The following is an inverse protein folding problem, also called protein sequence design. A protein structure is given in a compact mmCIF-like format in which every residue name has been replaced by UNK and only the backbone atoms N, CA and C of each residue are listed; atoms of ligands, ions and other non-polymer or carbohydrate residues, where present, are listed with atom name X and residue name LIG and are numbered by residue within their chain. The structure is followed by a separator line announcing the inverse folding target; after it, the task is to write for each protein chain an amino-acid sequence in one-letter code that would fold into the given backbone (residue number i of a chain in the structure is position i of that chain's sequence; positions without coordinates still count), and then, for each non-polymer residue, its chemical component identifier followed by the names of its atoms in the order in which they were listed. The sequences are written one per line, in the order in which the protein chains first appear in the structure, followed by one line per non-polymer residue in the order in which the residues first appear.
data_IF_944268136550
#
_entry.id   IF_944268136550
#
_cell.length_a   1.000
_cell.length_b   1.000
_cell.length_c   1.000
_cell.angle_alpha   90.00
_cell.angle_beta   90.00
_cell.angle_gamma   90.00
#
_symmetry.space_group_name_H-M   'P 1'
#
loop_
_entity.id
_entity.type
_entity.pdbx_description
1 polymer ?
#
# COMPACT_ATOMS: atom_id res chain seq x y z
N UNK A 1 13.31 26.96 4.22
CA UNK A 1 12.84 25.93 4.57
C UNK A 1 13.81 25.12 3.46
N UNK A 2 15.47 24.87 3.52
CA UNK A 2 16.01 24.20 2.64
C UNK A 2 15.40 22.76 2.62
N UNK A 3 14.96 22.20 1.38
CA UNK A 3 14.83 20.85 1.10
C UNK A 3 16.22 20.00 1.17
N UNK A 4 16.51 19.42 2.18
CA UNK A 4 17.76 18.66 2.85
C UNK A 4 17.27 17.07 1.61
N UNK A 5 18.40 17.19 0.70
CA UNK A 5 18.70 17.01 -0.66
C UNK A 5 19.22 15.15 0.08
N UNK A 6 18.38 14.20 0.83
CA UNK A 6 18.43 13.14 1.19
C UNK A 6 19.88 12.34 0.63
N UNK A 7 20.32 11.95 1.85
CA UNK A 7 22.03 11.00 1.55
C UNK A 7 21.67 10.11 0.97
N UNK A 8 22.12 9.48 -0.06
CA UNK A 8 21.49 8.71 -0.66
C UNK A 8 21.82 7.31 -0.05
N UNK A 9 21.35 6.20 0.06
CA UNK A 9 21.81 4.90 0.47
C UNK A 9 23.00 4.40 0.53
N UNK A 10 23.94 3.73 1.27
CA UNK A 10 25.30 3.06 1.39
C UNK A 10 25.28 2.18 0.29
N UNK A 11 26.18 2.49 -0.91
CA UNK A 11 25.94 1.22 -2.03
C UNK A 11 25.94 -0.09 -1.42
N UNK A 12 25.91 -0.35 -0.94
CA UNK A 12 26.26 -1.94 0.57
C UNK A 12 25.03 -1.99 0.13
N UNK A 13 23.72 -1.22 0.51
CA UNK A 13 22.12 -2.01 0.76
C UNK A 13 21.47 -2.02 -0.93
N UNK A 14 22.60 -1.23 -1.47
CA UNK A 14 21.87 -1.37 -3.18
C UNK A 14 22.13 -2.68 -3.86
N UNK A 15 23.60 -3.09 -3.58
CA UNK A 15 24.05 -3.98 -3.61
C UNK A 15 23.51 -4.97 -3.05
N UNK A 16 22.96 -4.91 -1.82
CA UNK A 16 21.97 -6.04 -0.79
C UNK A 16 20.51 -6.40 -1.72
N UNK A 17 20.27 -5.32 -2.11
CA UNK A 17 18.89 -5.36 -2.27
C UNK A 17 18.78 -5.97 -4.30
N UNK A 18 19.87 -5.66 -4.79
CA UNK A 18 19.99 -6.84 -6.49
C UNK A 18 20.04 -8.01 -6.19
N UNK A 19 20.84 -8.21 -5.39
CA UNK A 19 21.54 -10.26 -5.06
C UNK A 19 19.78 -10.79 -4.82
N UNK A 20 19.19 -9.55 -3.79
CA UNK A 20 17.81 -10.37 -3.64
C UNK A 20 17.24 -10.38 -4.61
N UNK A 21 16.64 -9.49 -5.34
CA UNK A 21 15.74 -9.01 -6.42
C UNK A 21 16.09 -10.52 -8.04
N UNK A 22 17.56 -10.43 -7.51
CA UNK A 22 18.08 -11.47 -9.07
C UNK A 22 18.22 -12.73 -8.32
N UNK A 23 17.89 -13.07 -6.92
CA UNK A 23 17.55 -14.43 -6.55
C UNK A 23 16.37 -14.63 -6.64
N UNK A 24 15.31 -13.82 -6.21
CA UNK A 24 14.00 -14.13 -6.41
C UNK A 24 13.55 -14.24 -7.96
N UNK A 25 14.27 -13.93 -8.99
CA UNK A 25 14.00 -13.94 -10.51
C UNK A 25 13.90 -15.71 -10.79
N UNK A 26 14.93 -16.16 -9.84
CA UNK A 26 14.92 -17.79 -10.24
C UNK A 26 14.08 -18.73 -10.04
N UNK A 27 12.56 -18.17 -8.72
CA UNK A 27 11.68 -18.95 -8.88
C UNK A 27 10.38 -17.98 -9.02
N UNK A 28 10.20 -17.17 -8.99
CA UNK A 28 9.12 -16.12 -9.32
C UNK A 28 9.28 -15.29 -10.61
N UNK A 29 8.58 -14.50 -11.32
CA UNK A 29 8.13 -13.50 -12.29
C UNK A 29 8.50 -12.03 -11.62
N UNK A 30 9.34 -11.47 -11.94
CA UNK A 30 9.05 -10.12 -11.14
C UNK A 30 8.43 -9.12 -12.26
N UNK A 31 7.15 -8.49 -11.53
CA UNK A 31 6.22 -8.10 -12.03
C UNK A 31 6.53 -5.57 -11.78
N UNK A 32 6.71 -5.84 -11.19
CA UNK A 32 7.05 -4.09 -10.49
C UNK A 32 8.09 -4.45 -9.58
N UNK A 33 8.66 -3.37 -9.19
CA UNK A 33 9.63 -3.05 -7.78
C UNK A 33 9.85 -1.53 -7.78
N UNK A 34 9.39 -1.43 -6.33
CA UNK A 34 8.93 -0.16 -5.52
C UNK A 34 10.33 -0.12 -4.98
N UNK A 35 11.37 1.24 -4.90
CA UNK A 35 12.74 1.59 -4.31
C UNK A 35 12.04 3.01 -3.27
N UNK A 36 13.31 2.86 -2.29
CA UNK A 36 13.13 3.86 -1.64
C UNK A 36 14.64 4.07 -1.01
N UNK A 37 15.25 5.30 -1.06
CA UNK A 37 16.35 5.25 -0.96
C UNK A 37 17.50 4.25 -1.70
N UNK A 38 17.54 3.51 -1.89
CA UNK A 38 18.33 2.90 -3.10
C UNK A 38 17.71 2.43 -4.50
N UNK A 39 19.31 2.49 -5.39
CA UNK A 39 19.07 2.42 -6.44
C UNK A 39 19.46 1.19 -7.12
N UNK A 40 18.50 -0.08 -7.38
CA UNK A 40 19.09 -0.85 -8.50
C UNK A 40 18.93 -1.32 -9.74
N UNK A 41 19.90 -2.04 -10.77
CA UNK A 41 19.71 -2.17 -12.11
C UNK A 41 18.65 -2.96 -12.37
N UNK A 42 17.41 -2.80 -12.97
CA UNK A 42 16.85 -3.64 -13.08
C UNK A 42 16.63 -4.32 -14.87
N UNK A 43 16.48 -5.25 -15.01
CA UNK A 43 15.71 -5.43 -16.92
C UNK A 43 15.00 -4.52 -17.06
N UNK A 44 14.82 -3.91 -17.99
CA UNK A 44 14.12 -2.90 -18.31
C UNK A 44 12.56 -3.06 -18.45
N UNK A 45 12.12 -4.26 -18.64
CA UNK A 45 10.82 -4.72 -18.88
C UNK A 45 9.91 -4.98 -17.44
N UNK A 46 10.85 -4.50 -16.70
CA UNK A 46 10.33 -4.00 -15.20
C UNK A 46 9.95 -3.00 -14.56
N UNK A 47 8.72 -2.45 -14.52
CA UNK A 47 8.38 -0.82 -13.94
C UNK A 47 8.83 -0.93 -12.42
N UNK A 48 9.26 0.27 -12.34
CA UNK A 48 9.98 0.95 -11.31
C UNK A 48 9.25 1.98 -10.39
N UNK A 49 8.94 1.91 -9.55
CA UNK A 49 8.31 2.87 -8.48
C UNK A 49 8.84 3.42 -7.34
N UNK A 50 8.75 4.81 -7.36
CA UNK A 50 8.95 5.27 -6.48
C UNK A 50 8.40 5.18 -5.06
N UNK A 51 8.96 4.93 -4.11
CA UNK A 51 8.15 4.69 -2.87
C UNK A 51 7.80 6.26 -2.48
N UNK A 52 6.27 6.22 -2.38
CA UNK A 52 5.07 6.91 -2.11
C UNK A 52 4.75 6.86 -0.59
N UNK A 53 5.41 6.70 -0.08
CA UNK A 53 4.99 5.93 1.64
C UNK A 53 5.34 7.71 2.18
N UNK A 54 4.37 8.23 2.27
CA UNK A 54 4.07 10.15 3.08
C UNK A 54 5.19 10.01 4.53
N UNK A 55 4.96 8.64 5.10
CA UNK A 55 5.67 8.48 5.91
C UNK A 55 7.41 8.37 6.23
N UNK A 56 7.51 7.81 4.59
CA UNK A 56 9.16 7.11 4.56
C UNK A 56 9.65 8.84 3.99
N UNK A 57 8.95 9.53 3.67
CA UNK A 57 8.78 11.26 2.76
C UNK A 57 9.17 11.90 4.16
N UNK A 58 8.39 11.90 5.52
CA UNK A 58 8.89 12.71 6.47
C UNK A 58 9.09 12.10 7.75
N UNK A 59 9.46 10.90 7.81
CA UNK A 59 10.15 10.07 8.82
C UNK A 59 11.81 9.87 8.99
N UNK A 60 12.70 10.26 9.16
CA UNK A 60 13.79 9.47 9.12
C UNK A 60 14.30 7.88 9.27
N UNK A 61 13.19 7.64 10.24
CA UNK A 61 13.03 6.50 10.49
C UNK A 61 12.86 5.15 9.68
N UNK A 62 12.47 5.29 8.32
CA UNK A 62 12.20 4.35 7.68
C UNK A 62 13.52 4.14 7.00
N UNK A 63 14.15 2.95 6.55
CA UNK A 63 15.59 2.14 6.23
C UNK A 63 15.23 2.36 4.48
N UNK A 64 16.30 2.44 3.75
CA UNK A 64 16.39 1.98 2.46
C UNK A 64 16.11 0.68 2.50
N UNK A 65 14.97 0.32 1.27
CA UNK A 65 14.66 -0.89 0.76
C UNK A 65 14.23 -0.77 -0.10
N UNK A 66 14.28 -2.44 -1.00
CA UNK A 66 13.50 -2.32 -2.48
C UNK A 66 12.10 -3.70 -2.02
N UNK A 67 10.70 -3.27 -2.59
CA UNK A 67 9.82 -4.22 -2.53
C UNK A 67 9.75 -4.39 -3.54
N UNK A 68 9.52 -5.80 -4.15
CA UNK A 68 8.99 -6.61 -5.66
C UNK A 68 7.92 -7.22 -5.00
N UNK A 69 6.70 -6.76 -6.43
CA UNK A 69 5.98 -7.78 -6.89
C UNK A 69 6.08 -9.14 -7.37
N UNK A 70 5.75 -10.28 -7.12
CA UNK A 70 6.34 -11.36 -7.50
C UNK A 70 5.10 -12.26 -7.56
N UNK A 71 4.95 -13.09 -8.74
CA UNK A 71 4.49 -14.05 -9.00
C UNK A 71 4.90 -15.31 -9.00
N UNK A 72 4.88 -16.60 -8.09
CA UNK A 72 5.21 -18.03 -7.91
C UNK A 72 4.91 -18.55 -9.05
N UNK A 73 5.85 -18.78 -9.97
CA UNK A 73 6.18 -19.97 -11.11
C UNK A 73 5.36 -20.76 -10.68
N UNK A 74 5.32 -21.39 -10.20
CA UNK A 74 4.37 -23.11 -9.56
C UNK A 74 3.36 -23.35 -9.17
N UNK A 75 2.84 -21.81 -8.52
CA UNK A 75 1.50 -21.70 -8.01
C UNK A 75 0.65 -20.51 -8.46
N UNK A 76 1.03 -19.67 -9.04
CA UNK A 76 0.33 -18.31 -9.87
C UNK A 76 0.59 -17.28 -8.43
N UNK A 77 0.64 -17.98 -7.14
CA UNK A 77 0.32 -16.83 -6.31
C UNK A 77 1.45 -15.66 -6.75
N UNK A 78 0.27 -14.53 -6.29
CA UNK A 78 1.47 -13.44 -6.64
C UNK A 78 1.50 -12.61 -4.98
N UNK A 79 2.33 -11.99 -4.48
CA UNK A 79 2.80 -11.62 -3.42
C UNK A 79 3.87 -10.40 -3.63
N UNK A 80 3.82 -10.20 -2.46
CA UNK A 80 4.80 -8.50 -1.95
C UNK A 80 6.12 -8.70 -1.23
N UNK A 81 7.23 -9.07 -1.69
CA UNK A 81 8.35 -8.72 -0.82
C UNK A 81 9.42 -7.80 -1.02
N UNK A 82 9.51 -7.71 0.89
CA UNK A 82 10.55 -6.39 1.14
C UNK A 82 11.95 -6.59 1.46
N UNK A 83 13.13 -6.03 0.98
CA UNK A 83 14.19 -6.63 1.28
C UNK A 83 14.28 -5.09 2.23
N UNK A 84 15.20 -5.66 2.80
CA UNK A 84 14.97 -3.74 4.33
C UNK A 84 16.70 -4.40 4.66
N UNK A 85 18.16 -3.38 3.89
CA UNK A 85 19.37 -4.65 3.91
C UNK A 85 20.00 -4.37 5.43
N UNK A 86 19.67 -3.08 5.98
CA UNK A 86 20.43 -2.51 7.49
C UNK A 86 19.88 -3.07 8.36
N UNK A 87 18.89 -3.64 8.17
CA UNK A 87 17.86 -4.09 9.09
C UNK A 87 17.87 -6.32 9.28
N UNK A 88 18.89 -6.12 8.20
CA UNK A 88 19.25 -8.14 7.64
C UNK A 88 17.82 -8.80 7.23
N UNK A 89 16.86 -7.92 7.11
CA UNK A 89 15.18 -8.27 6.88
C UNK A 89 14.52 -8.56 5.80
N UNK A 90 13.91 -9.40 5.37
CA UNK A 90 12.83 -9.32 4.42
C UNK A 90 11.15 -9.44 5.04
N UNK A 91 10.41 -9.13 4.62
CA UNK A 91 9.31 -8.79 4.80
C UNK A 91 8.59 -9.29 3.79
N UNK A 92 7.47 -10.01 3.91
CA UNK A 92 6.48 -10.83 2.96
C UNK A 92 4.64 -9.58 3.65
N UNK A 93 4.53 -8.82 2.56
CA UNK A 93 3.22 -8.28 2.60
C UNK A 93 2.16 -8.61 2.52
N UNK A 94 1.65 -9.66 3.10
CA UNK A 94 -0.07 -10.26 2.64
C UNK A 94 -1.39 -9.26 2.69
N UNK A 95 -0.90 -8.64 3.26
CA UNK A 95 -2.27 -7.38 2.57
C UNK A 95 -2.36 -6.65 1.21
N UNK A 96 -1.05 -6.37 0.73
CA UNK A 96 -0.98 -5.83 -0.07
C UNK A 96 -1.55 -6.85 -1.76
N UNK A 97 -1.04 -7.91 -1.60
CA UNK A 97 -1.63 -8.87 -2.54
C UNK A 97 -3.18 -10.01 -2.21
N UNK A 98 -3.66 -9.49 -0.78
CA UNK A 98 -4.83 -10.36 -0.21
C UNK A 98 -5.26 -10.86 -1.17
N UNK A 99 -5.36 -12.48 -1.13
CA UNK A 99 -7.19 -12.77 -2.01
C UNK A 99 -6.22 -12.81 -3.23
N UNK A 100 -5.19 -12.45 -3.94
CA UNK A 100 -4.06 -12.96 -4.99
C UNK A 100 -3.39 -14.08 -4.91
N UNK A 101 -3.31 -14.45 -3.64
CA UNK A 101 -2.52 -15.87 -3.72
C UNK A 101 -3.00 -16.78 -2.49
N UNK A 102 -2.98 -18.20 -2.98
CA UNK A 102 -3.36 -19.22 -1.70
C UNK A 102 -2.83 -19.19 -0.29
N UNK A 103 -3.31 -19.71 0.52
CA UNK A 103 -2.49 -20.01 2.14
C UNK A 103 -1.23 -20.99 1.55
N UNK A 104 -1.28 -22.00 0.13
CA UNK A 104 -0.26 -23.29 0.04
C UNK A 104 1.00 -22.49 -0.54
N UNK A 105 0.21 -21.34 -1.38
CA UNK A 105 1.32 -20.71 -2.54
C UNK A 105 2.34 -19.76 -1.47
N UNK A 106 1.57 -19.35 -0.57
CA UNK A 106 2.05 -18.23 0.72
C UNK A 106 3.10 -19.22 1.49
N UNK A 107 3.31 -20.31 1.99
CA UNK A 107 3.80 -21.14 2.79
C UNK A 107 5.10 -21.57 1.44
N UNK A 108 4.95 -21.91 0.52
CA UNK A 108 5.58 -21.96 -0.16
C UNK A 108 6.95 -20.59 -0.70
N UNK A 109 6.06 -19.92 -0.56
CA UNK A 109 7.40 -18.36 -0.76
C UNK A 109 8.19 -18.18 0.12
N UNK A 110 7.43 -18.65 1.69
CA UNK A 110 8.19 -18.56 2.71
C UNK A 110 9.38 -19.44 2.94
N UNK A 111 9.17 -20.75 2.34
CA UNK A 111 9.76 -21.85 2.74
C UNK A 111 11.22 -21.29 1.79
N UNK A 112 10.78 -20.85 0.67
CA UNK A 112 11.90 -20.46 -0.07
C UNK A 112 12.89 -19.42 0.09
N UNK A 113 12.12 -18.88 0.86
CA UNK A 113 12.62 -17.52 0.60
C UNK A 113 14.09 -17.87 2.08
N UNK A 114 13.54 -18.72 3.37
CA UNK A 114 14.19 -19.10 4.34
C UNK A 114 15.14 -20.54 3.41
N UNK A 115 15.07 -20.91 2.76
CA UNK A 115 16.36 -21.76 2.24
C UNK A 115 17.36 -20.91 1.29
N UNK A 116 16.70 -19.46 0.81
CA UNK A 116 17.49 -18.41 -0.02
C UNK A 116 18.61 -18.16 1.08
N UNK A 117 17.79 -17.19 1.73
CA UNK A 117 18.25 -16.23 2.78
C UNK A 117 18.36 -16.48 3.73
N UNK A 118 19.08 -17.88 4.24
CA UNK A 118 19.30 -18.57 5.59
C UNK A 118 19.96 -16.83 6.63
N UNK A 119 20.60 -16.54 6.18
CA UNK A 119 21.19 -15.06 7.00
C UNK A 119 20.40 -13.83 6.86
N UNK A 120 19.05 -13.78 6.62
CA UNK A 120 17.96 -13.15 6.91
C UNK A 120 16.90 -13.56 7.77
N UNK A 121 16.55 -12.19 8.49
CA UNK A 121 15.20 -12.73 9.30
C UNK A 121 14.03 -12.24 8.49
N UNK A 122 13.01 -13.64 7.78
CA UNK A 122 11.91 -13.05 7.62
C UNK A 122 10.73 -12.83 8.50
N UNK A 123 10.62 -11.36 8.11
CA UNK A 123 8.71 -11.12 8.77
C UNK A 123 7.48 -11.17 8.12
N UNK A 124 6.64 -11.92 8.43
CA UNK A 124 5.11 -11.56 7.72
C UNK A 124 4.08 -10.37 8.10
N UNK A 125 3.71 -9.50 7.41
CA UNK A 125 3.23 -8.49 7.62
C UNK A 125 1.72 -8.63 7.38
N UNK A 126 0.62 -9.28 8.45
CA UNK A 126 -0.53 -9.48 8.47
C UNK A 126 -1.82 -8.07 8.71
N UNK A 127 -2.57 -8.44 8.54
CA UNK A 127 -3.77 -7.28 8.06
C UNK A 127 -4.02 -6.95 9.53
N UNK A 128 -4.20 -5.57 9.88
CA UNK A 128 -4.45 -4.99 10.80
C UNK A 128 -5.96 -4.16 10.94
N UNK A 129 -6.97 -4.80 11.86
CA UNK A 129 -7.83 -4.35 11.71
C UNK A 129 -8.24 -2.82 11.77
N UNK A 130 -7.46 -2.25 13.14
CA UNK A 130 -7.61 -1.21 13.74
C UNK A 130 -6.95 -0.26 12.36
N UNK A 131 -6.34 -0.66 11.11
CA UNK A 131 -5.77 0.30 9.84
C UNK A 131 -7.08 -0.17 8.97
N UNK A 132 -7.71 -0.93 9.31
CA UNK A 132 -8.77 -1.16 8.62
C UNK A 132 -8.22 -1.83 6.90
N UNK A 133 -7.15 -2.83 6.82
CA UNK A 133 -6.35 -3.45 5.54
C UNK A 133 -7.27 -3.89 5.11
N UNK A 134 -7.81 -4.91 5.76
CA UNK A 134 -9.11 -5.93 4.59
C UNK A 134 -10.54 -4.85 4.06
N UNK A 135 -10.42 -3.54 4.54
CA UNK A 135 -11.53 -2.56 3.73
C UNK A 135 -10.74 -2.06 2.61
N UNK A 136 -9.89 -1.80 2.93
CA UNK A 136 -9.09 -0.75 1.57
C UNK A 136 -8.82 -1.81 0.41
N UNK A 137 -8.33 -3.43 1.20
CA UNK A 137 -8.15 -4.32 -0.13
C UNK A 137 -9.57 -4.53 -0.37
N UNK A 138 -10.37 -4.62 0.09
CA UNK A 138 -12.03 -4.76 -0.77
C UNK A 138 -12.32 -3.81 -1.49
N UNK A 139 -12.15 -2.60 -1.29
CA UNK A 139 -12.25 -1.48 -2.03
C UNK A 139 -11.38 -1.29 -3.33
N UNK A 140 -10.37 -1.80 -2.99
CA UNK A 140 -9.60 -1.66 -4.06
C UNK A 140 -9.61 -3.24 -5.32
N UNK A 141 -10.28 -4.29 -4.72
CA UNK A 141 -10.10 -5.26 -5.34
C UNK A 141 -11.34 -5.31 -6.33
N UNK A 142 -12.65 -4.82 -5.51
CA UNK A 142 -13.62 -4.49 -6.64
C UNK A 142 -13.98 -3.45 -7.82
N UNK A 143 -12.43 -2.96 -7.60
CA UNK A 143 -12.43 -2.00 -8.53
C UNK A 143 -11.63 -2.97 -9.93
N UNK A 144 -10.54 -2.82 -9.04
CA UNK A 144 -9.35 -3.98 -10.11
C UNK A 144 -8.18 -4.59 -9.25
N UNK A 145 -8.61 -6.06 -9.68
CA UNK A 145 -7.68 -6.52 -8.97
C UNK A 145 -5.63 -6.16 -9.02
N UNK A 146 -5.06 -6.68 -7.86
CA UNK A 146 -3.57 -5.72 -8.17
C UNK A 146 -3.11 -6.51 -9.59
N UNK A 147 -3.58 -8.00 -9.61
CA UNK A 147 -2.84 -9.22 -10.84
C UNK A 147 -3.35 -8.41 -12.22
N UNK A 148 -4.17 -7.45 -12.25
CA UNK A 148 -4.89 -7.12 -12.94
C UNK A 148 -3.96 -5.43 -13.97
N UNK A 149 -3.11 -5.35 -13.03
CA UNK A 149 -2.77 -3.68 -12.73
C UNK A 149 -1.42 -4.12 -13.14
N UNK A 150 -0.98 -5.08 -12.89
CA UNK A 150 0.85 -6.07 -13.33
C UNK A 150 0.50 -6.65 -14.33
N UNK A 151 -0.23 -6.88 -14.78
CA UNK A 151 -0.72 -8.04 -16.19
C UNK A 151 -1.31 -7.57 -17.07
N UNK A 152 -2.21 -6.95 -16.88
CA UNK A 152 -3.25 -7.07 -17.99
C UNK A 152 -2.99 -5.83 -18.97
N UNK A 153 -3.51 -5.78 -20.12
CA UNK A 153 -3.24 -5.19 -21.76
C UNK A 153 -4.03 -3.99 -21.91
N UNK A 154 -5.51 -4.20 -21.12
CA UNK A 154 -6.60 -3.10 -21.23
C UNK A 154 -6.22 -1.75 -20.70
N UNK A 155 -5.31 -1.24 -20.81
CA UNK A 155 -4.93 0.06 -20.89
C UNK A 155 -6.05 0.88 -20.15
N UNK A 156 -6.53 1.44 -21.16
CA UNK A 156 -7.71 2.18 -21.21
C UNK A 156 -9.11 2.11 -19.85
N UNK A 157 -9.18 0.15 -19.77
CA UNK A 157 -9.98 0.00 -19.08
C UNK A 157 -9.33 0.10 -17.17
N UNK A 158 -8.36 0.02 -17.70
CA UNK A 158 -7.66 -0.35 -15.95
C UNK A 158 -7.20 0.98 -16.46
N UNK A 159 -6.84 2.07 -16.72
CA UNK A 159 -6.74 3.70 -15.96
C UNK A 159 -8.15 4.04 -15.50
N UNK A 160 -9.35 3.43 -16.21
CA UNK A 160 -10.67 4.00 -15.69
C UNK A 160 -11.00 3.33 -14.59
N UNK A 161 -10.72 2.18 -14.28
CA UNK A 161 -10.93 2.09 -12.82
C UNK A 161 -10.10 2.20 -11.31
N UNK A 162 -8.70 2.85 -11.83
CA UNK A 162 -8.05 3.45 -11.30
C UNK A 162 -8.26 4.73 -10.79
N UNK A 163 -8.80 5.57 -12.05
CA UNK A 163 -9.63 6.56 -11.39
C UNK A 163 -10.81 6.86 -10.82
N UNK A 164 -11.90 5.45 -10.85
CA UNK A 164 -12.62 5.19 -10.22
C UNK A 164 -12.18 5.05 -8.42
N UNK A 165 -11.64 4.51 -8.39
CA UNK A 165 -10.46 4.10 -7.01
C UNK A 165 -10.14 5.66 -6.63
N UNK A 166 -9.50 6.91 -6.88
CA UNK A 166 -9.18 8.15 -6.98
C UNK A 166 -10.24 8.63 -6.50
N UNK A 167 -11.99 9.26 -6.77
CA UNK A 167 -12.95 9.36 -6.73
C UNK A 167 -13.13 9.11 -5.74
N UNK A 168 -13.39 7.22 -5.37
CA UNK A 168 -13.91 6.53 -3.79
C UNK A 168 -12.81 7.21 -3.16
N UNK A 169 -11.27 7.61 -2.69
CA UNK A 169 -10.81 7.87 -2.09
C UNK A 169 -11.38 9.56 -2.11
N UNK A 170 -11.41 10.17 -2.63
CA UNK A 170 -11.89 11.50 -2.68
C UNK A 170 -13.36 12.22 -1.53
N UNK A 171 -13.80 11.11 -2.27
CA UNK A 171 -15.30 11.30 -1.25
C UNK A 171 -14.88 10.83 -0.27
N UNK A 172 -14.44 9.74 0.22
CA UNK A 172 -14.38 9.06 2.04
C UNK A 172 -13.44 10.18 2.35
N UNK A 173 -12.49 10.94 2.10
CA UNK A 173 -11.92 11.70 2.69
C UNK A 173 -12.87 13.31 2.84
N UNK A 174 -14.16 13.51 1.93
CA UNK A 174 -14.66 14.67 2.05
C UNK A 174 -15.66 14.37 3.37
N UNK A 175 -16.42 12.92 2.91
CA UNK A 175 -16.97 12.05 4.16
C UNK A 175 -16.55 12.55 5.63
N UNK A 176 -14.90 11.94 6.09
CA UNK A 176 -14.53 12.19 7.02
C UNK A 176 -14.10 13.81 7.46
N UNK A 177 -13.80 14.99 6.42
CA UNK A 177 -14.16 16.39 7.07
C UNK A 177 -15.20 16.53 7.38
N UNK A 178 -16.70 16.12 6.99
CA UNK A 178 -18.18 16.31 7.10
C UNK A 178 -18.16 15.46 8.55
N UNK A 179 -17.73 14.71 8.82
CA UNK A 179 -17.56 13.96 10.10
C UNK A 179 -17.09 14.60 11.03
N UNK A 180 -15.86 14.81 11.18
CA UNK A 180 -14.87 15.60 11.60
C UNK A 180 -15.73 17.37 12.19
N UNK A 181 -16.07 17.64 11.30
CA UNK A 181 -16.99 19.03 11.45
C UNK A 181 -17.94 18.84 12.35
N UNK A 182 -18.82 17.80 11.70
CA UNK A 182 -19.69 17.43 12.78
C UNK A 182 -19.44 17.38 14.02
N UNK A 183 -18.78 16.75 14.68
CA UNK A 183 -18.12 16.05 16.13
C UNK A 183 -17.41 18.00 16.70
N UNK A 184 -17.06 18.41 15.69
CA UNK A 184 -16.61 19.88 16.16
C UNK A 184 -17.65 20.93 16.00
N UNK A 185 -18.81 20.75 15.15
CA UNK A 185 -19.47 22.09 16.06
C UNK A 185 -20.86 21.72 16.03
N UNK A 186 -21.37 20.14 15.89
CA UNK A 186 -22.89 20.13 16.47
C UNK A 186 -22.46 19.23 17.98
N UNK A 187 -21.74 18.26 17.60
CA UNK A 187 -21.61 17.20 19.29
C UNK A 187 -21.11 17.80 20.44
N UNK A 188 -19.99 19.04 20.38
CA UNK A 188 -19.77 19.86 21.68
C UNK A 188 -20.90 20.49 22.03
N UNK A 189 -21.27 21.20 21.21
CA UNK A 189 -23.22 22.33 21.88
C UNK A 189 -23.84 20.96 22.37
N UNK A 190 -24.08 19.92 22.18
CA UNK A 190 -25.20 18.85 22.65
C UNK A 190 -24.44 18.24 23.70
N UNK A 191 -23.03 18.37 23.60
CA UNK A 191 -22.28 17.54 24.87
C UNK A 191 -22.67 18.96 26.35
N UNK A 192 -22.38 19.82 25.75
CA UNK A 192 -22.49 21.00 26.95
C UNK A 192 -24.08 21.00 27.17
N UNK A 193 -25.15 21.07 26.06
CA UNK A 193 -26.85 21.36 26.82
C UNK A 193 -27.22 19.51 27.29
N UNK A 194 -26.57 18.51 26.58
CA UNK A 194 -27.06 17.48 27.74
C UNK A 194 -26.86 17.49 29.10
N UNK A 195 -25.11 17.39 29.19
CA UNK A 195 -24.38 17.76 30.90
C UNK A 195 -25.06 18.74 31.67
N UNK A 196 -25.55 19.98 30.72
CA UNK A 196 -26.21 21.25 31.74
C UNK A 196 -27.60 20.73 31.68
N UNK A 197 -28.39 19.90 31.06
CA UNK A 197 -29.75 19.17 31.56
C UNK A 197 -29.67 17.92 32.01
N UNK A 198 -28.51 17.41 32.31
CA UNK A 198 -28.77 16.22 33.59
C UNK A 198 -28.51 16.81 34.90
N UNK A 199 -27.17 17.36 34.60
CA UNK A 199 -27.23 18.35 35.89
C UNK A 199 -28.46 18.69 36.38
N UNK A 200 -28.77 19.89 35.51
CA UNK A 200 -30.26 20.96 36.32
C UNK A 200 -31.34 20.41 36.44
N UNK A 201 -32.01 19.75 35.78
CA UNK A 201 -33.13 18.41 35.74
C UNK A 201 -33.19 17.45 36.14
N UNK A 202 -32.31 16.94 36.77
CA UNK A 202 -32.14 15.71 37.28
C UNK A 202 -31.73 16.08 39.01
N UNK A 203 -31.68 17.14 39.00
CA UNK A 203 -31.14 17.50 41.00
C UNK A 203 -32.46 18.04 40.91
N UNK A 204 -33.38 18.34 40.14
CA UNK A 204 -34.90 18.79 40.81
C UNK A 204 -35.57 17.60 41.08
N UNK A 205 -34.95 16.63 40.64
CA UNK A 205 -35.58 14.83 41.24
C UNK A 205 -34.87 14.21 42.26
N UNK A 206 -33.87 15.01 43.20
CA UNK A 206 -33.59 14.33 44.09
C UNK A 206 -34.35 14.23 45.31
N UNK A 207 -35.00 14.92 45.96
CA UNK A 207 -36.07 15.22 46.76
C UNK A 207 -37.29 13.97 46.25
N UNK A 208 -37.38 12.95 44.77
CA UNK A 208 -38.06 12.12 44.92
C UNK A 208 -37.66 10.75 44.65
N UNK A 209 -36.40 10.59 44.31
CA UNK A 209 -35.99 9.66 43.68
C UNK A 209 -34.40 9.48 44.41
N UNK A 210 -34.17 10.16 45.14
CA UNK A 210 -32.61 10.17 46.12
C UNK A 210 -31.01 10.21 45.35
N UNK A 211 -30.59 11.00 46.12
CA UNK A 211 -29.25 11.21 45.51
C UNK A 211 -28.41 10.33 44.30
N UNK A 212 -28.33 9.59 44.69
CA UNK A 212 -27.52 8.64 44.71
C UNK A 212 -28.10 7.53 43.72
N UNK A 213 -29.81 7.80 43.21
CA UNK A 213 -30.46 7.06 41.84
C UNK A 213 -30.05 8.88 40.90
N UNK A 214 -30.41 9.85 41.36
CA UNK A 214 -30.08 11.05 40.46
C UNK A 214 -28.56 10.88 39.50
N UNK A 215 -27.65 10.79 40.80
CA UNK A 215 -26.00 10.61 40.22
C UNK A 215 -25.62 9.49 39.39
N UNK A 216 -26.09 7.96 39.44
CA UNK A 216 -26.28 7.34 38.78
C UNK A 216 -27.09 7.23 37.47
N UNK A 217 -28.07 8.00 37.69
CA UNK A 217 -28.50 8.59 35.91
C UNK A 217 -27.76 9.61 35.06
N UNK A 218 -26.77 10.80 35.58
CA UNK A 218 -26.67 11.70 35.11
C UNK A 218 -25.13 10.95 34.60
N UNK A 219 -24.34 10.15 35.30
CA UNK A 219 -23.43 9.49 34.87
C UNK A 219 -23.15 8.31 33.52
N UNK A 220 -24.94 7.67 33.69
CA UNK A 220 -24.90 7.04 32.40
C UNK A 220 -25.16 7.53 31.33
N UNK A 221 -25.83 9.00 31.09
CA UNK A 221 -26.48 10.05 30.49
C UNK A 221 -25.24 10.60 30.00
N UNK A 222 -23.96 10.73 30.67
CA UNK A 222 -23.28 11.34 30.18
C UNK A 222 -22.36 10.48 29.38
N UNK A 223 -22.12 9.12 30.18
CA UNK A 223 -21.33 8.09 29.53
C UNK A 223 -21.66 7.75 28.38
N UNK A 224 -23.12 7.49 27.99
CA UNK A 224 -23.37 7.06 26.74
C UNK A 224 -23.12 8.18 25.80
N UNK A 225 -23.59 9.50 25.68
CA UNK A 225 -23.51 10.78 25.08
C UNK A 225 -21.72 10.59 24.40
N UNK A 226 -20.90 10.45 25.94
CA UNK A 226 -19.69 10.29 25.42
C UNK A 226 -18.54 9.19 24.70
N UNK A 227 -19.81 7.87 25.01
CA UNK A 227 -19.77 7.12 24.04
C UNK A 227 -19.82 7.08 22.77
N UNK A 228 -21.04 7.34 22.33
CA UNK A 228 -21.49 8.24 21.21
C UNK A 228 -20.52 8.74 20.13
N UNK A 229 -19.86 10.02 20.69
CA UNK A 229 -19.13 11.02 20.29
C UNK A 229 -17.69 10.16 20.05
N UNK A 230 -16.98 9.19 21.25
CA UNK A 230 -15.79 8.70 20.92
C UNK A 230 -16.49 7.81 19.58
N UNK A 231 -17.30 6.90 19.52
CA UNK A 231 -17.47 6.29 18.11
C UNK A 231 -17.68 7.13 16.68
N UNK A 232 -18.11 8.26 17.00
CA UNK A 232 -18.62 9.29 15.70
C UNK A 232 -16.87 9.86 15.04
N UNK A 233 -16.00 10.12 16.35
CA UNK A 233 -14.78 10.99 16.36
C UNK A 233 -13.61 9.38 15.66
N UNK A 234 -13.69 7.98 15.96
CA UNK A 234 -13.20 7.29 15.65
C UNK A 234 -13.84 6.85 14.52
N UNK A 235 -14.86 7.13 14.08
CA UNK A 235 -15.06 6.94 12.67
C UNK A 235 -14.69 7.51 11.62
N UNK A 236 -14.66 8.95 12.00
CA UNK A 236 -14.05 10.05 10.90
C UNK A 236 -12.56 9.44 10.74
N UNK A 237 -11.52 9.40 11.96
CA UNK A 237 -10.08 9.30 11.81
C UNK A 237 -10.20 8.03 10.87
N UNK A 238 -11.06 6.58 11.13
CA UNK A 238 -10.77 5.43 10.00
C UNK A 238 -11.17 5.96 8.62
N UNK A 239 -12.31 6.52 8.33
CA UNK A 239 -12.48 6.89 7.19
C UNK A 239 -11.37 7.72 6.38
N UNK A 240 -10.88 8.90 6.91
CA UNK A 240 -9.19 9.18 6.67
C UNK A 240 -8.41 8.51 6.47
N UNK A 241 -8.11 7.22 7.61
CA UNK A 241 -7.00 6.69 7.23
C UNK A 241 -6.95 5.65 5.96
N UNK A 242 -8.75 5.48 5.68
CA UNK A 242 -9.30 4.75 4.56
C UNK A 242 -8.66 4.87 3.28
N UNK A 243 -8.84 6.77 3.48
CA UNK A 243 -9.01 6.94 2.18
C UNK A 243 -7.86 7.31 1.97
N UNK A 244 -6.64 7.64 3.08
CA UNK A 244 -5.53 8.20 2.09
C UNK A 244 -4.63 6.87 1.79
N UNK A 245 -4.65 5.66 2.15
CA UNK A 245 -4.38 4.59 1.81
C UNK A 245 -5.13 3.72 0.68
N UNK A 246 -6.47 3.69 0.03
CA UNK A 246 -6.74 4.15 -1.26
C UNK A 246 -6.27 4.80 -2.36
N UNK A 247 -6.16 6.29 -1.52
CA UNK A 247 -5.54 7.23 -2.52
C UNK A 247 -3.76 6.60 -2.62
N UNK A 248 -3.01 6.15 -1.61
CA UNK A 248 -1.53 5.56 -2.02
C UNK A 248 -1.63 4.91 -3.40
N UNK A 249 -2.51 3.29 -3.18
CA UNK A 249 -2.75 2.83 -3.96
C UNK A 249 -3.27 3.07 -5.05
N UNK A 250 -3.86 3.86 -5.63
CA UNK A 250 -4.34 4.58 -6.69
C UNK A 250 -3.09 5.32 -7.85
N UNK A 251 -2.43 5.52 -6.65
CA UNK A 251 -1.01 6.35 -7.36
C UNK A 251 0.04 5.23 -7.24
N UNK A 252 0.27 4.40 -6.59
CA UNK A 252 0.97 2.74 -7.41
C UNK A 252 0.44 2.39 -8.23
N UNK A 253 -0.83 2.33 -8.81
CA UNK A 253 -1.30 1.69 -9.60
C UNK A 253 -1.12 2.36 -11.01
N UNK A 254 -1.31 3.65 -11.36
CA UNK A 254 -1.11 4.66 -12.20
C UNK A 254 -0.26 4.32 -12.43
N UNK A 255 1.25 4.48 -11.13
CA UNK A 255 2.59 4.65 -11.61
C UNK A 255 2.96 3.39 -12.63
N UNK A 256 2.81 2.16 -12.18
CA UNK A 256 2.62 1.08 -12.69
C UNK A 256 2.08 1.00 -13.92
N UNK A 257 0.74 1.33 -14.58
CA UNK A 257 -0.10 1.29 -15.64
C UNK A 257 1.08 1.89 -16.50
N UNK A 258 1.63 3.42 -16.10
CA UNK A 258 2.25 4.50 -17.09
C UNK A 258 3.18 3.41 -17.52
N UNK A 259 4.24 3.42 -16.67
CA UNK A 259 5.70 2.52 -16.66
C UNK A 259 5.44 1.64 -18.05
N UNK A 260 4.20 0.77 -17.56
CA UNK A 260 3.89 -0.63 -18.33
C UNK A 260 3.54 -0.42 -19.93
N UNK A 261 2.72 1.05 -20.18
CA UNK A 261 2.05 1.37 -21.51
C UNK A 261 3.34 1.90 -22.19
N UNK A 262 4.26 2.78 -21.12
CA UNK A 262 5.95 2.77 -22.32
C UNK A 262 6.67 2.01 -22.08
N UNK A 263 6.90 1.24 -21.74
CA UNK A 263 7.38 -0.36 -22.33
C UNK A 263 6.85 -0.83 -23.12
N UNK A 264 5.00 -1.22 -23.27
CA UNK A 264 4.72 -1.87 -24.34
C UNK A 264 4.63 -1.10 -26.11
N UNK A 265 4.42 0.21 -25.34
CA UNK A 265 4.76 0.94 -26.60
C UNK A 265 6.59 0.80 -27.44
N UNK A 266 7.60 0.56 -26.55
CA UNK A 266 9.11 0.95 -26.75
C UNK A 266 8.88 -0.97 -27.50
N UNK A 267 8.18 -1.83 -27.37
CA UNK A 267 8.70 -3.15 -27.79
C UNK A 267 8.56 -3.01 -29.15
N UNK A 268 7.98 -2.54 -30.44
CA UNK A 268 7.93 -2.41 -31.61
C UNK A 268 9.24 -2.16 -32.02
N UNK A 269 9.53 -0.89 -31.71
CA UNK A 269 10.70 -0.11 -32.25
C UNK A 269 12.10 -1.27 -31.91
N UNK A 270 12.42 -1.35 -30.70
CA UNK A 270 13.32 -2.77 -29.86
C UNK A 270 13.12 -3.90 -31.06
N UNK A 271 12.12 -4.81 -31.50
CA UNK A 271 11.83 -5.69 -32.03
C UNK A 271 13.07 -5.70 -33.47
N UNK A 272 12.33 -3.94 -33.82
CA UNK A 272 12.86 -3.59 -35.35
C UNK A 272 14.26 -3.87 -35.41
N UNK A 273 15.11 -3.07 -34.38
CA UNK A 273 16.18 -2.53 -33.90
C UNK A 273 16.92 -3.95 -33.93
N UNK A 274 16.64 -4.30 -33.25
CA UNK A 274 17.58 -6.21 -32.58
C UNK A 274 17.22 -7.05 -34.18
N UNK A 275 16.09 -7.04 -34.74
CA UNK A 275 15.60 -7.34 -36.24
C UNK A 275 17.00 -7.33 -37.05
N UNK A 276 17.07 -6.21 -37.27
CA UNK A 276 18.12 -5.26 -38.18
C UNK A 276 19.60 -5.37 -37.95
N UNK A 277 19.56 -5.79 -36.36
CA UNK A 277 21.22 -6.21 -35.96
C UNK A 277 21.56 -7.51 -36.13
N UNK A 278 20.45 -8.06 -36.60
CA UNK A 278 21.09 -9.56 -36.36
C UNK A 278 20.75 -9.95 -37.88
N UNK A 279 20.30 -8.98 -39.19
CA UNK A 279 20.29 -9.06 -40.21
C UNK A 279 21.73 -8.99 -40.56
N UNK A 280 22.28 -8.05 -40.42
CA UNK A 280 23.63 -7.37 -40.59
C UNK A 280 24.37 -8.57 -39.70
N UNK A 281 24.76 -8.88 -38.69
CA UNK A 281 25.70 -9.84 -38.39
C UNK A 281 25.34 -10.75 -38.88
N UNK A 282 24.63 -11.65 -39.30
CA UNK A 282 24.57 -12.66 -40.22
C UNK A 282 25.11 -12.22 -41.77
N UNK A 283 24.79 -11.31 -42.56
CA UNK A 283 25.32 -10.56 -43.72
C UNK A 283 27.02 -10.51 -43.31
N UNK A 284 27.68 -10.08 -42.41
CA UNK A 284 28.64 -9.95 -42.21
C UNK A 284 29.49 -11.37 -42.23
N UNK A 285 28.98 -12.21 -40.77
CA UNK A 285 29.41 -13.57 -41.26
C UNK A 285 29.53 -14.47 -42.40
N UNK A 286 28.39 -14.08 -43.32
CA UNK A 286 27.85 -14.80 -44.36
C UNK A 286 29.28 -14.25 -45.53
N UNK A 287 29.47 -12.87 -45.48
CA UNK A 287 30.92 -12.09 -46.06
C UNK A 287 32.24 -12.54 -45.72
N UNK A 288 32.11 -12.76 -44.74
CA UNK A 288 33.87 -13.65 -44.09
C UNK A 288 34.08 -14.84 -44.25
N UNK A 289 33.11 -15.72 -44.41
CA UNK A 289 32.99 -16.80 -44.28
C UNK A 289 33.65 -17.24 -46.64
N UNK A 290 33.72 -16.26 -47.13
CA UNK A 290 33.78 -15.96 -48.47
C UNK A 290 35.86 -15.32 -48.90
N UNK A 291 36.19 -15.12 -47.49
CA UNK A 291 37.53 -14.96 -47.86
C UNK A 291 38.37 -16.22 -47.26
#
# INVERSE_FOLDING_TARGET
MAASVRAPAPAADGAACREFLDALSAFARLHAVKMYRVSVPLPEAVPVLPCLDHEAKLHEGIPPHAAAYIEDIDGGGLHEVVCVPSRRRIEVDVVSTAGEHTEASHARLVERLRRRFPGRRIVIHGSSWLRGDRRVVRACRARVPLREILTGRDFPGLYRAVDELRVISSVMEKQSRVASWSVRTVTGPLLALGGFLSYQVLDLLIGRIGSTAVQGLQYLIVGLLGAVFLYLGLKAVHLTEVSGRIWKRSAEYQSILRDRERLASAEPARLREQLAGAVTRRAEETAGVRR
#
